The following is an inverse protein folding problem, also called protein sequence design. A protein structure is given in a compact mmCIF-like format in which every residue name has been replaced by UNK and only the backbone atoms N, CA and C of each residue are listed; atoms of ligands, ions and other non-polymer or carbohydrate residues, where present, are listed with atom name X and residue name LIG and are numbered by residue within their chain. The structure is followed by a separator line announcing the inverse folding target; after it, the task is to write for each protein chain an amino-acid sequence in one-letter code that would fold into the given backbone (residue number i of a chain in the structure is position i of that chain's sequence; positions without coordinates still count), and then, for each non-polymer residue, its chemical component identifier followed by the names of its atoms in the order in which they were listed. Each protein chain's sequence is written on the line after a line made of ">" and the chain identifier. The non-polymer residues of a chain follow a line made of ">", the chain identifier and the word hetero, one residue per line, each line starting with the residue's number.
data_IF_222968880730
#
_entry.id   IF_222968880730
#
_cell.length_a   1.000
_cell.length_b   1.000
_cell.length_c   1.000
_cell.angle_alpha   90.00
_cell.angle_beta   90.00
_cell.angle_gamma   90.00
#
_symmetry.space_group_name_H-M   'P 1'
#
loop_
_entity.id
_entity.type
_entity.pdbx_description
1 polymer ?
#
# COMPACT_ATOMS: atom_id res chain seq x y z
N UNK A 1 8.88 -2.55 -19.77
CA UNK A 1 7.92 -2.00 -20.03
C UNK A 1 6.90 -1.64 -18.58
N UNK A 2 6.37 -0.84 -18.52
CA UNK A 2 5.30 -0.34 -17.73
C UNK A 2 3.61 0.04 -18.76
N UNK A 3 2.92 -1.17 -18.75
CA UNK A 3 1.90 -1.14 -19.42
C UNK A 3 0.99 0.05 -18.49
N UNK A 4 0.11 0.91 -19.26
CA UNK A 4 -0.62 2.27 -19.23
C UNK A 4 -1.61 1.37 -17.84
N UNK A 5 -2.10 0.07 -17.42
CA UNK A 5 -2.49 -0.58 -16.20
C UNK A 5 -2.13 -0.27 -15.40
N UNK A 6 -0.58 0.06 -14.82
CA UNK A 6 -0.41 -0.44 -13.79
C UNK A 6 0.31 1.44 -13.38
N UNK A 7 -0.44 2.54 -14.22
CA UNK A 7 -0.24 3.83 -13.60
C UNK A 7 -1.49 4.33 -12.93
N UNK A 8 -2.57 3.19 -12.67
CA UNK A 8 -3.93 3.40 -12.71
C UNK A 8 -4.17 3.11 -11.07
N UNK A 9 -3.70 2.17 -10.86
CA UNK A 9 -3.96 1.67 -9.41
C UNK A 9 -3.03 2.18 -8.22
N UNK A 10 -1.92 2.73 -8.24
CA UNK A 10 -0.83 3.65 -7.68
C UNK A 10 -2.18 4.97 -7.50
N UNK A 11 -2.76 5.10 -7.75
CA UNK A 11 -3.52 6.72 -8.36
C UNK A 11 -4.91 6.15 -7.16
N UNK A 12 -5.76 5.45 -6.68
CA UNK A 12 -6.41 4.96 -5.87
C UNK A 12 -5.90 4.53 -4.54
N UNK A 13 -4.37 4.56 -4.20
CA UNK A 13 -3.82 3.88 -2.85
C UNK A 13 -4.24 4.44 -1.85
N UNK A 14 -4.10 6.04 -1.48
CA UNK A 14 -4.10 6.28 -0.36
C UNK A 14 -5.86 6.10 -0.20
N UNK A 15 -6.63 6.40 -0.95
CA UNK A 15 -8.28 6.15 -0.78
C UNK A 15 -8.60 4.72 -0.65
N UNK A 16 -8.04 3.85 -0.74
CA UNK A 16 -7.92 2.24 -0.32
C UNK A 16 -7.18 2.23 1.40
N UNK A 17 -6.33 2.83 1.48
CA UNK A 17 -5.82 2.76 2.94
C UNK A 17 -6.71 3.77 3.68
N UNK A 18 -7.73 4.30 3.85
CA UNK A 18 -8.84 4.97 4.13
C UNK A 18 -10.17 4.50 4.10
N UNK A 19 -10.48 3.83 2.71
CA UNK A 19 -12.05 2.73 2.45
C UNK A 19 -12.03 1.75 3.69
N UNK A 20 -11.12 1.97 4.53
CA UNK A 20 -11.52 1.03 5.74
C UNK A 20 -11.34 -0.78 5.36
N UNK A 21 -10.41 -0.91 6.86
CA UNK A 21 -10.16 -3.06 7.28
C UNK A 21 -9.44 -3.40 6.24
N UNK A 22 -8.24 -3.36 6.88
CA UNK A 22 -6.94 -3.97 6.70
C UNK A 22 -7.68 -5.28 7.75
N UNK A 23 -8.08 -6.40 7.25
CA UNK A 23 -8.53 -7.84 8.15
C UNK A 23 -7.53 -8.48 8.67
N UNK A 24 -7.83 -8.07 9.83
CA UNK A 24 -6.62 -8.51 11.17
C UNK A 24 -7.03 -10.30 10.88
N UNK A 25 -5.70 -10.84 11.51
CA UNK A 25 -5.85 -12.55 11.84
C UNK A 25 -6.45 -12.83 12.90
N UNK A 26 -7.23 -12.20 13.51
CA UNK A 26 -7.73 -12.12 14.80
C UNK A 26 -8.75 -11.30 15.35
N UNK A 27 -9.46 -12.10 16.38
CA UNK A 27 -10.57 -11.06 17.31
C UNK A 27 -10.29 -9.19 17.52
N UNK A 28 -11.14 -8.68 17.13
CA UNK A 28 -10.42 -7.32 17.38
C UNK A 28 -11.58 -6.35 16.51
N UNK A 29 -11.74 -4.95 16.85
CA UNK A 29 -11.86 -3.72 15.88
C UNK A 29 -10.62 -3.76 14.74
N UNK A 30 -11.34 -4.02 13.56
CA UNK A 30 -10.54 -3.32 12.24
C UNK A 30 -9.43 -2.50 12.65
N UNK A 31 -8.31 -2.34 12.69
CA UNK A 31 -7.47 -1.16 12.38
C UNK A 31 -7.50 -0.27 11.29
N UNK A 32 -7.77 0.86 11.38
CA UNK A 32 -8.09 1.41 10.59
C UNK A 32 -6.53 1.60 9.29
N UNK A 33 -5.34 1.52 10.61
CA UNK A 33 -4.46 1.66 10.19
C UNK A 33 -3.32 0.59 10.25
N UNK A 34 -2.42 -0.44 9.21
CA UNK A 34 -1.68 -1.27 9.09
C UNK A 34 -0.30 -1.04 10.34
N UNK A 35 0.15 -2.10 10.55
CA UNK A 35 1.59 -1.64 11.11
C UNK A 35 2.83 -1.31 9.78
N UNK A 36 2.15 -2.51 8.79
CA UNK A 36 2.78 -2.65 7.43
C UNK A 36 1.83 -2.82 6.48
N UNK A 37 2.74 -2.32 5.37
CA UNK A 37 1.98 -3.08 3.97
C UNK A 37 3.02 -3.67 3.17
N UNK A 38 2.74 -4.38 2.27
CA UNK A 38 3.08 -5.23 1.60
C UNK A 38 2.68 -4.84 0.19
N UNK A 39 3.75 -4.98 -1.15
CA UNK A 39 2.89 -4.99 -2.61
C UNK A 39 4.35 -5.36 -3.52
N UNK A 40 3.67 -5.07 -4.43
CA UNK A 40 4.39 -5.31 -5.67
C UNK A 40 5.25 -4.04 -6.05
N UNK A 41 5.75 -4.39 -7.53
CA UNK A 41 6.93 -2.74 -8.01
C UNK A 41 5.66 -1.84 -7.94
N UNK A 42 4.79 -2.14 -8.64
CA UNK A 42 3.43 -1.20 -9.38
C UNK A 42 3.86 0.03 -7.91
N UNK A 43 3.44 -0.33 -6.92
CA UNK A 43 3.48 0.40 -5.60
C UNK A 43 4.64 1.00 -4.78
N UNK A 44 5.33 0.80 -5.85
CA UNK A 44 6.96 1.39 -5.04
C UNK A 44 7.22 3.04 -5.40
N UNK A 45 5.95 4.12 -6.15
CA UNK A 45 6.04 5.16 -6.00
C UNK A 45 6.47 5.68 -5.25
N UNK A 46 7.33 7.22 -5.19
CA UNK A 46 7.22 7.82 -4.35
C UNK A 46 6.23 8.93 -3.76
N UNK A 47 5.55 8.83 -4.27
CA UNK A 47 3.87 9.21 -3.77
C UNK A 47 3.69 8.62 -2.24
N UNK A 48 3.47 6.94 -2.76
CA UNK A 48 2.95 5.97 -1.86
C UNK A 48 4.10 5.50 -0.46
N UNK A 49 5.20 5.80 -1.54
CA UNK A 49 6.52 5.63 0.43
C UNK A 49 6.04 7.04 1.04
N UNK A 50 5.99 8.36 0.57
CA UNK A 50 5.89 9.43 1.79
C UNK A 50 4.88 9.21 1.92
N UNK A 51 3.41 9.21 1.45
CA UNK A 51 2.06 8.70 2.45
C UNK A 51 2.18 8.00 3.22
N UNK A 52 3.12 6.69 3.01
CA UNK A 52 3.07 5.27 3.93
C UNK A 52 4.45 6.26 5.51
N UNK A 53 5.27 6.91 5.14
CA UNK A 53 5.88 7.45 5.63
C UNK A 53 5.62 8.44 6.78
N UNK A 54 4.75 9.30 6.18
CA UNK A 54 4.01 10.64 6.86
C UNK A 54 2.97 9.51 8.08
N UNK A 55 2.14 8.50 7.04
CA UNK A 55 1.56 7.96 8.29
C UNK A 55 2.51 6.53 8.58
N UNK A 56 3.56 7.03 9.51
CA UNK A 56 3.76 6.06 10.13
C UNK A 56 4.35 4.48 9.59
N UNK A 57 3.57 3.97 8.55
CA UNK A 57 3.54 3.02 8.05
C UNK A 57 4.68 2.06 7.69
N UNK A 58 4.85 0.68 8.30
CA UNK A 58 6.50 0.00 7.49
C UNK A 58 5.69 -0.02 6.08
N UNK A 59 6.95 -0.44 5.35
CA UNK A 59 6.33 -0.73 3.83
C UNK A 59 7.59 -1.64 3.33
N UNK A 60 7.23 -2.76 2.41
CA UNK A 60 7.89 -3.82 2.02
C UNK A 60 7.46 -4.14 0.62
N UNK A 61 8.25 -3.30 -0.62
CA UNK A 61 7.99 -3.44 -2.02
C UNK A 61 8.80 -4.71 -2.55
N UNK A 62 8.26 -5.98 -2.93
CA UNK A 62 8.82 -6.52 -3.94
C UNK A 62 9.43 -5.69 -5.22
N UNK A 63 10.75 -5.88 -4.98
CA UNK A 63 11.34 -5.75 -6.20
C UNK A 63 11.21 -7.11 -7.43
N UNK A 64 10.55 -7.19 -8.23
CA UNK A 64 10.53 -8.40 -9.39
C UNK A 64 11.23 -8.23 -10.16
N UNK A 65 12.42 -9.25 -9.73
CA UNK A 65 13.89 -9.83 -10.73
C UNK A 65 12.39 -10.38 -11.62
N UNK A 66 13.04 -9.66 -12.78
CA UNK A 66 13.39 -10.41 -14.36
C UNK A 66 14.90 -10.05 -14.10
#
# INVERSE_FOLDING_TARGET
>A
MLSPGHRNESIFFEQLMELRAVKRSGRGRPRIRPKRVVGDFGYTGRRIRNYLRRRGIRFTFSKTLE
#
